data_IF_918298139883
#
_entry.id   IF_918298139883
#
_cell.length_a   1.000
_cell.length_b   1.000
_cell.length_c   1.000
_cell.angle_alpha   90.00
_cell.angle_beta   90.00
_cell.angle_gamma   90.00
#
_symmetry.space_group_name_H-M   'P 1'
#
loop_
_entity.id
_entity.type
_entity.pdbx_description
1 polymer ?
#
# COMPACT_ATOMS: atom_id res chain seq x y z
N UNK A 1 -13.17 -16.65 2.67
CA UNK A 1 -14.17 -16.54 3.16
C UNK A 1 -14.35 -15.14 3.87
N UNK A 2 -13.31 -14.48 4.43
CA UNK A 2 -13.42 -13.41 4.98
C UNK A 2 -13.71 -11.96 3.83
N UNK A 3 -12.58 -12.48 2.90
CA UNK A 3 -12.87 -10.92 2.33
C UNK A 3 -14.58 -10.82 1.44
N UNK A 4 -15.18 -12.74 1.42
CA UNK A 4 -16.33 -12.32 0.74
C UNK A 4 -17.14 -11.83 1.70
N UNK A 5 -16.98 -11.92 2.66
CA UNK A 5 -17.79 -11.26 3.84
C UNK A 5 -17.79 -10.34 4.06
N UNK A 6 -16.45 -9.63 4.14
CA UNK A 6 -16.19 -8.13 4.49
C UNK A 6 -16.56 -7.63 2.73
N UNK A 7 -16.82 -7.52 1.84
CA UNK A 7 -16.93 -7.32 0.41
C UNK A 7 -18.18 -7.55 0.51
N UNK A 8 -19.04 -8.11 0.91
CA UNK A 8 -20.49 -8.13 0.94
C UNK A 8 -20.92 -7.19 2.03
N UNK A 9 -20.79 -7.09 3.14
CA UNK A 9 -20.73 -6.18 4.39
C UNK A 9 -20.89 -4.60 3.87
N UNK A 10 -19.91 -4.19 3.25
CA UNK A 10 -19.60 -2.93 2.37
C UNK A 10 -20.55 -2.54 1.41
N UNK A 11 -21.42 -3.74 0.80
CA UNK A 11 -22.12 -3.48 -0.57
C UNK A 11 -23.69 -2.74 0.38
N UNK A 12 -23.94 -4.03 1.04
CA UNK A 12 -25.01 -3.29 2.22
C UNK A 12 -25.06 -2.30 2.89
N UNK A 13 -24.13 -1.78 3.53
CA UNK A 13 -23.70 -0.74 4.11
C UNK A 13 -24.03 0.86 3.39
N UNK A 14 -23.24 0.51 1.90
CA UNK A 14 -23.25 1.56 0.74
C UNK A 14 -24.69 1.64 0.06
N UNK A 15 -25.45 0.59 0.13
CA UNK A 15 -26.85 0.92 -0.29
C UNK A 15 -27.58 1.38 1.01
N UNK A 16 -27.72 0.68 1.82
CA UNK A 16 -28.19 1.35 3.13
C UNK A 16 -28.07 2.93 3.15
N UNK A 17 -26.44 3.07 3.38
CA UNK A 17 -26.06 4.85 3.40
C UNK A 17 -27.56 5.62 2.13
N UNK A 18 -27.39 5.11 1.03
CA UNK A 18 -27.50 6.12 -0.19
C UNK A 18 -29.49 5.72 0.18
N UNK A 19 -30.10 4.94 0.69
CA UNK A 19 -31.39 4.95 1.01
C UNK A 19 -31.48 5.74 1.83
N UNK A 20 -30.54 6.26 2.82
CA UNK A 20 -31.21 7.32 4.12
C UNK A 20 -31.03 8.34 3.38
N UNK A 21 -29.97 8.80 2.52
CA UNK A 21 -30.01 10.16 1.90
C UNK A 21 -31.17 10.29 0.77
N UNK A 22 -31.53 9.83 0.21
CA UNK A 22 -32.71 9.62 -0.96
C UNK A 22 -34.10 9.56 0.42
N UNK A 23 -34.17 9.18 1.67
CA UNK A 23 -35.27 9.68 2.17
C UNK A 23 -35.50 10.83 2.89
N UNK A 24 -33.93 11.62 2.59
CA UNK A 24 -34.23 13.04 3.54
C UNK A 24 -33.91 13.61 2.48
N UNK A 25 -33.04 14.37 1.20
CA UNK A 25 -32.64 15.01 0.67
C UNK A 25 -33.49 14.48 -0.66
N UNK A 26 -33.93 15.50 -1.46
CA UNK A 26 -34.37 15.23 -2.80
C UNK A 26 -33.19 15.82 -3.65
N UNK A 27 -33.56 15.23 -5.29
CA UNK A 27 -32.36 14.93 -5.91
C UNK A 27 -31.51 15.99 -5.94
N UNK A 28 -32.75 17.34 -5.90
CA UNK A 28 -31.99 18.37 -6.66
C UNK A 28 -31.20 18.92 -5.48
N UNK A 29 -30.74 18.48 -4.62
CA UNK A 29 -30.10 19.26 -3.20
C UNK A 29 -28.99 18.24 -3.36
N UNK A 30 -29.20 17.37 -3.57
CA UNK A 30 -28.36 15.73 -3.46
C UNK A 30 -26.94 16.61 -4.38
N UNK A 31 -27.56 17.03 -5.37
CA UNK A 31 -26.59 17.40 -7.07
C UNK A 31 -26.06 18.78 -7.04
N UNK A 32 -26.66 19.53 -5.65
CA UNK A 32 -26.12 20.97 -5.33
C UNK A 32 -25.35 20.99 -4.16
N UNK A 33 -24.97 19.81 -3.58
CA UNK A 33 -24.61 19.68 -2.37
C UNK A 33 -23.08 18.99 -2.60
N UNK A 34 -21.87 19.48 -2.24
CA UNK A 34 -20.76 19.73 -2.38
C UNK A 34 -20.33 18.30 -1.58
N UNK A 35 -21.18 18.11 -0.50
CA UNK A 35 -20.92 17.11 0.53
C UNK A 35 -21.93 16.63 1.23
N UNK A 36 -22.68 15.88 0.63
CA UNK A 36 -23.91 15.12 0.95
C UNK A 36 -24.03 14.75 2.59
N UNK A 37 -23.17 14.33 2.91
CA UNK A 37 -23.05 13.88 4.18
C UNK A 37 -23.30 15.00 5.48
N UNK A 38 -22.51 16.11 4.92
CA UNK A 38 -23.01 17.52 5.89
C UNK A 38 -24.49 17.79 5.86
N UNK A 39 -24.62 18.14 4.59
CA UNK A 39 -26.35 18.53 4.34
C UNK A 39 -27.14 17.34 4.50
N UNK A 40 -26.99 16.05 5.02
CA UNK A 40 -28.02 15.38 5.53
C UNK A 40 -27.73 15.24 7.19
N UNK A 41 -26.39 15.91 7.42
CA UNK A 41 -26.65 15.91 8.86
C UNK A 41 -27.47 17.46 9.42
N UNK A 42 -27.06 18.15 8.28
CA UNK A 42 -27.50 19.69 8.96
C UNK A 42 -29.40 19.13 9.06
N UNK A 43 -29.66 18.92 8.35
CA UNK A 43 -31.41 18.54 8.05
C UNK A 43 -32.29 17.33 8.97
N UNK A 44 -30.88 16.54 9.60
CA UNK A 44 -31.49 15.39 10.43
C UNK A 44 -31.18 16.00 11.88
N UNK A 45 -30.19 16.25 11.93
CA UNK A 45 -29.49 16.29 13.24
C UNK A 45 -29.39 17.62 13.74
N UNK A 46 -29.39 18.90 13.28
CA UNK A 46 -29.59 20.17 13.42
C UNK A 46 -28.23 20.57 14.10
N UNK A 47 -28.07 21.14 15.30
CA UNK A 47 -27.32 21.56 16.12
C UNK A 47 -26.30 20.67 16.27
N UNK A 48 -26.02 19.03 16.23
CA UNK A 48 -25.04 18.06 16.19
C UNK A 48 -24.44 17.97 15.06
N UNK A 49 -24.85 18.62 13.87
CA UNK A 49 -24.28 18.69 12.41
C UNK A 49 -22.75 19.22 12.24
N UNK A 50 -22.33 19.90 13.25
CA UNK A 50 -20.94 20.30 13.33
C UNK A 50 -20.02 19.00 13.22
N UNK A 51 -20.80 18.01 13.93
CA UNK A 51 -19.56 17.07 14.60
C UNK A 51 -19.29 15.78 12.99
N UNK A 52 -20.17 16.46 12.22
CA UNK A 52 -19.91 15.22 10.79
C UNK A 52 -18.73 15.67 9.63
N UNK A 53 -18.05 16.81 9.76
CA UNK A 53 -17.21 17.21 9.10
C UNK A 53 -15.77 16.20 10.30
N UNK A 54 -15.77 16.83 11.48
CA UNK A 54 -14.29 16.47 12.14
C UNK A 54 -14.92 14.59 12.23
N UNK A 55 -15.73 14.05 12.32
CA UNK A 55 -15.86 12.28 11.74
C UNK A 55 -15.02 11.92 10.43
N UNK A 56 -15.72 12.73 9.38
CA UNK A 56 -15.23 12.21 7.89
C UNK A 56 -13.69 12.87 8.11
N UNK A 57 -13.40 13.91 8.76
CA UNK A 57 -11.61 14.37 8.77
C UNK A 57 -11.02 12.86 9.84
N UNK A 58 -11.23 13.06 10.56
CA UNK A 58 -10.94 11.69 11.57
C UNK A 58 -10.77 9.92 10.49
N UNK A 59 -12.19 9.97 9.82
CA UNK A 59 -11.89 8.81 8.89
C UNK A 59 -10.96 8.80 7.62
N UNK A 60 -11.14 10.21 7.22
CA UNK A 60 -9.98 10.67 6.15
C UNK A 60 -8.30 10.58 6.77
N UNK A 61 -8.27 10.70 7.19
CA UNK A 61 -6.48 10.74 7.97
C UNK A 61 -6.49 9.08 8.97
N UNK A 62 -6.99 8.31 8.95
CA UNK A 62 -7.09 6.84 8.84
C UNK A 62 -6.42 6.57 7.46
N UNK A 63 -7.38 6.45 6.41
CA UNK A 63 -6.68 6.24 5.30
C UNK A 63 -5.77 6.96 4.89
N UNK A 64 -5.30 7.96 5.00
CA UNK A 64 -4.28 8.43 4.37
C UNK A 64 -3.19 8.36 5.40
N UNK A 65 -3.01 7.54 6.55
CA UNK A 65 -1.77 6.90 7.50
C UNK A 65 -1.99 5.26 7.10
N UNK A 66 -2.93 4.94 6.73
CA UNK A 66 -2.61 3.73 6.24
C UNK A 66 -1.85 3.67 4.79
N UNK A 67 -2.57 4.59 3.58
CA UNK A 67 -1.61 4.83 2.64
C UNK A 67 -0.30 5.03 2.65
N UNK A 68 0.00 6.18 3.30
CA UNK A 68 1.44 6.32 3.45
C UNK A 68 2.34 5.25 3.96
N UNK A 69 2.18 4.09 4.81
CA UNK A 69 2.48 2.96 4.91
C UNK A 69 2.74 1.80 4.18
N UNK A 70 2.39 1.71 3.08
CA UNK A 70 1.64 0.77 2.11
C UNK A 70 3.03 1.47 1.08
N UNK A 71 2.80 2.60 0.78
CA UNK A 71 3.67 3.08 -0.48
C UNK A 71 4.92 3.11 -0.01
N UNK A 72 4.92 3.72 1.59
CA UNK A 72 6.45 3.93 2.18
C UNK A 72 7.00 2.25 1.79
N UNK A 73 6.57 1.09 2.16
CA UNK A 73 6.92 -0.19 2.01
C UNK A 73 7.35 -0.48 0.53
N UNK A 74 6.19 -0.29 -0.56
CA UNK A 74 6.42 0.31 -1.42
C UNK A 74 8.26 0.52 -1.93
N UNK A 75 8.09 1.47 -2.02
CA UNK A 75 9.39 2.42 -2.13
C UNK A 75 10.61 2.14 -1.55
N UNK A 76 10.54 1.36 -0.40
CA UNK A 76 11.35 0.73 0.23
C UNK A 76 12.13 -0.75 -0.10
N UNK A 77 10.81 -1.24 -0.42
CA UNK A 77 11.35 -2.74 -1.39
C UNK A 77 12.23 -2.15 -2.62
N UNK A 78 11.57 -1.40 -3.70
CA UNK A 78 11.89 -0.88 -4.79
C UNK A 78 13.31 -0.65 -4.81
N UNK A 79 13.90 0.45 -3.61
CA UNK A 79 14.89 1.27 -3.76
C UNK A 79 15.58 -0.56 -3.13
N UNK A 80 15.81 -1.26 -2.62
CA UNK A 80 16.23 -2.36 -1.88
C UNK A 80 16.77 -3.40 -3.17
N UNK A 81 15.93 -3.09 -4.45
CA UNK A 81 16.37 -3.64 -5.65
C UNK A 81 17.44 -2.92 -6.51
N UNK A 82 17.68 -1.85 -6.33
CA UNK A 82 18.22 -0.76 -6.92
C UNK A 82 17.18 0.00 -7.55
N UNK A 83 15.93 -0.54 -7.85
CA UNK A 83 14.99 0.39 -9.34
C UNK A 83 14.60 2.10 -8.64
N UNK A 84 15.24 2.32 -7.54
CA UNK A 84 15.00 3.73 -6.60
C UNK A 84 16.37 4.41 -6.26
N UNK A 85 16.20 5.36 -5.50
CA UNK A 85 17.09 6.16 -5.15
C UNK A 85 18.05 5.28 -3.69
N UNK A 86 19.13 5.27 -3.50
CA UNK A 86 19.49 4.77 -2.23
C UNK A 86 19.40 5.07 -0.99
N UNK A 87 18.98 6.49 -0.84
CA UNK A 87 18.49 6.91 0.28
C UNK A 87 16.62 6.53 0.64
N UNK A 88 16.21 6.01 -0.37
CA UNK A 88 14.66 5.68 0.11
C UNK A 88 14.82 3.60 0.78
N UNK A 89 16.16 3.13 0.78
CA UNK A 89 16.38 1.95 1.04
C UNK A 89 17.07 2.22 2.40
N UNK A 90 16.69 3.48 3.40
CA UNK A 90 17.11 3.74 4.40
C UNK A 90 16.17 3.11 5.71
N UNK A 91 16.81 2.63 7.01
CA UNK A 91 15.89 1.90 7.69
C UNK A 91 16.80 2.53 9.48
N UNK A 92 15.80 2.82 9.97
CA UNK A 92 16.33 3.23 11.53
C UNK A 92 16.66 1.61 12.29
N UNK A 93 18.06 1.80 13.00
CA UNK A 93 18.55 0.69 13.97
C UNK A 93 17.45 0.75 15.20
N UNK A 94 17.08 1.25 15.95
CA UNK A 94 16.18 1.39 16.84
C UNK A 94 15.09 1.08 16.68
N UNK A 95 13.78 1.71 15.88
CA UNK A 95 12.70 1.28 15.20
C UNK A 95 12.14 0.38 14.11
N UNK A 96 12.93 -0.29 13.55
CA UNK A 96 13.26 -0.94 12.15
C UNK A 96 12.49 0.14 11.07
N UNK A 97 12.19 0.96 11.12
CA UNK A 97 11.43 1.91 9.98
C UNK A 97 12.14 2.79 9.55
N UNK A 98 10.75 2.73 8.08
CA UNK A 98 11.80 3.77 7.49
C UNK A 98 11.32 5.12 7.23
N UNK A 99 12.17 5.78 7.87
CA UNK A 99 11.62 7.29 8.28
C UNK A 99 11.61 7.63 7.12
N UNK A 100 12.25 7.85 5.96
CA UNK A 100 12.92 8.70 4.80
C UNK A 100 11.88 8.06 3.41
N UNK A 101 11.55 7.39 3.11
CA UNK A 101 10.23 7.11 2.71
C UNK A 101 8.85 7.16 3.22
N UNK A 102 8.27 7.19 4.45
CA UNK A 102 7.34 7.89 4.86
C UNK A 102 7.26 9.29 4.85
N UNK A 103 8.42 9.83 5.44
CA UNK A 103 8.12 11.35 4.88
C UNK A 103 8.48 12.10 3.81
N UNK A 104 8.96 11.27 2.53
CA UNK A 104 8.85 11.94 1.18
C UNK A 104 7.45 11.59 0.76
N UNK A 105 6.71 10.10 1.33
CA UNK A 105 5.07 10.08 0.52
C UNK A 105 4.41 11.18 1.21
N UNK A 106 4.57 11.32 2.65
CA UNK A 106 3.27 12.72 3.07
C UNK A 106 3.83 13.79 2.19
N UNK A 107 5.05 13.91 1.77
CA UNK A 107 5.11 15.35 0.79
C UNK A 107 4.99 15.16 -0.71
N UNK A 108 4.46 13.45 -1.63
CA UNK A 108 4.32 13.51 -2.72
C UNK A 108 2.86 12.45 -2.88
N UNK A 109 1.79 13.16 -2.37
CA UNK A 109 0.41 12.38 -3.06
C UNK A 109 0.20 12.48 -4.52
N UNK A 110 0.66 11.46 -5.18
CA UNK A 110 -0.21 11.60 -6.74
C UNK A 110 -0.64 9.74 -7.13
N UNK A 111 -1.83 9.53 -6.65
CA UNK A 111 -2.22 8.14 -6.41
C UNK A 111 -2.90 7.56 -7.51
N UNK A 112 -3.55 7.73 -8.90
CA UNK A 112 -4.51 7.52 -9.77
C UNK A 112 -3.91 6.39 -11.01
N UNK A 113 -2.62 6.89 -11.55
CA UNK A 113 -2.48 6.24 -12.61
C UNK A 113 -1.34 4.94 -12.63
N UNK A 114 -1.20 4.73 -10.81
CA UNK A 114 -0.23 3.12 -10.44
C UNK A 114 -1.41 1.94 -10.07
N UNK A 115 -3.00 2.10 -10.48
CA UNK A 115 -4.20 1.36 -10.21
C UNK A 115 -3.73 0.31 -11.35
N UNK A 116 -3.83 0.89 -12.36
CA UNK A 116 -3.94 0.28 -14.42
C UNK A 116 -3.21 -0.65 -13.89
N UNK A 117 -1.93 -0.09 -14.06
CA UNK A 117 -0.36 -0.70 -14.19
C UNK A 117 -0.30 -1.80 -13.17
N UNK A 118 -0.22 -1.75 -12.07
CA UNK A 118 -0.83 -3.15 -11.11
C UNK A 118 -1.58 -4.01 -11.62
N UNK A 119 -2.80 -3.73 -11.91
CA UNK A 119 -3.81 -4.38 -12.36
C UNK A 119 -2.94 -5.43 -14.08
N UNK A 120 -2.69 -4.47 -14.63
CA UNK A 120 -1.87 -5.31 -15.50
C UNK A 120 -0.91 -6.23 -15.34
N UNK A 121 -0.18 -5.78 -14.55
CA UNK A 121 1.36 -6.06 -14.14
C UNK A 121 0.43 -7.65 -13.44
N UNK A 122 -0.19 -7.73 -12.55
CA UNK A 122 -0.69 -8.90 -12.24
C UNK A 122 -1.38 -10.05 -12.76
N UNK A 123 -2.22 -9.20 -13.89
CA UNK A 123 -2.32 -10.22 -15.64
C UNK A 123 -1.53 -10.57 -16.37
N UNK A 124 -0.01 -10.13 -16.49
CA UNK A 124 1.07 -10.35 -17.22
C UNK A 124 1.59 -11.70 -16.73
N UNK A 125 1.93 -11.36 -14.97
CA UNK A 125 2.93 -12.43 -14.63
C UNK A 125 1.62 -13.97 -14.27
N UNK A 126 0.25 -13.75 -14.48
CA UNK A 126 -0.67 -14.82 -14.53
C UNK A 126 -0.27 -15.10 -15.70
N UNK A 127 -0.32 -15.13 -16.97
CA UNK A 127 -0.51 -15.40 -18.36
C UNK A 127 1.08 -15.97 -18.51
N UNK A 128 1.90 -15.39 -17.89
CA UNK A 128 3.48 -15.75 -18.45
C UNK A 128 3.98 -17.26 -17.35
N UNK A 129 2.90 -17.51 -16.45
CA UNK A 129 2.80 -19.15 -15.46
C UNK A 129 4.12 -18.69 -14.38
N UNK A 130 4.53 -17.58 -14.25
CA UNK A 130 5.98 -17.61 -13.24
C UNK A 130 5.90 -18.26 -12.54
N UNK A 131 6.43 -19.37 -11.64
CA UNK A 131 6.77 -20.21 -10.51
C UNK A 131 5.87 -19.28 -9.20
N UNK A 132 4.57 -19.76 -8.69
CA UNK A 132 3.93 -19.70 -7.91
C UNK A 132 4.11 -20.28 -6.54
N UNK A 133 4.46 -20.01 -5.64
CA UNK A 133 4.58 -20.76 -4.08
C UNK A 133 3.44 -21.98 -4.17
N UNK A 134 3.45 -22.77 -3.50
CA UNK A 134 2.45 -23.94 -3.45
C UNK A 134 1.33 -24.02 -3.13
N UNK A 135 1.12 -23.21 -2.05
CA UNK A 135 -0.36 -22.87 -1.59
C UNK A 135 -0.54 -21.60 -1.78
N UNK A 136 -0.84 -21.10 -3.12
CA UNK A 136 -1.24 -19.89 -3.94
C UNK A 136 -2.64 -19.95 -4.39
N UNK A 137 -3.91 -19.75 -3.58
CA UNK A 137 -4.95 -19.35 -3.95
C UNK A 137 -5.41 -18.93 -5.44
N UNK A 138 -5.64 -19.76 -6.33
CA UNK A 138 -6.12 -19.84 -7.36
C UNK A 138 -7.65 -18.87 -8.00
N UNK A 139 -7.31 -17.89 -8.36
CA UNK A 139 -8.68 -17.12 -8.75
C UNK A 139 -9.53 -17.65 -10.53
N UNK A 140 -10.35 -17.86 -10.79
CA UNK A 140 -11.02 -17.74 -11.82
C UNK A 140 -10.71 -16.71 -12.81
N UNK A 141 -9.47 -16.85 -13.90
CA UNK A 141 -9.50 -16.25 -15.11
C UNK A 141 -10.27 -15.08 -15.19
N UNK A 142 -11.82 -15.18 -15.01
CA UNK A 142 -12.72 -14.88 -15.46
C UNK A 142 -12.83 -13.02 -14.27
N UNK A 143 -12.39 -13.17 -13.45
CA UNK A 143 -12.15 -11.91 -12.28
C UNK A 143 -11.13 -10.69 -12.60
N UNK A 144 -10.04 -11.21 -13.43
CA UNK A 144 -9.23 -9.89 -13.30
C UNK A 144 -9.07 -9.31 -15.11
N UNK A 145 -9.95 -10.22 -15.39
CA UNK A 145 -10.63 -9.94 -17.11
C UNK A 145 -11.71 -8.56 -17.01
N UNK A 146 -12.37 -9.10 -16.37
CA UNK A 146 -13.84 -8.14 -15.35
C UNK A 146 -12.98 -6.55 -15.41
N UNK A 147 -12.37 -7.17 -14.20
CA UNK A 147 -11.48 -5.84 -13.64
C UNK A 147 -10.90 -4.98 -14.63
N UNK A 148 -9.88 -5.59 -15.53
CA UNK A 148 -9.33 -5.08 -16.66
C UNK A 148 -10.44 -4.33 -17.17
N UNK A 149 -11.67 -4.83 -17.85
CA UNK A 149 -12.62 -3.92 -18.45
C UNK A 149 -12.97 -2.96 -18.47
N UNK A 150 -13.51 -2.77 -16.68
CA UNK A 150 -13.61 -2.05 -15.71
C UNK A 150 -13.15 -0.80 -15.71
N UNK A 151 -11.88 -1.29 -15.28
CA UNK A 151 -10.61 -0.19 -15.16
C UNK A 151 -10.54 0.66 -16.34
N UNK A 152 -10.26 -0.53 -17.47
CA UNK A 152 -10.23 0.34 -18.82
C UNK A 152 -11.57 1.29 -18.73
N UNK A 153 -12.75 0.83 -18.98
CA UNK A 153 -13.78 2.21 -19.00
C UNK A 153 -13.61 3.24 -17.65
N UNK A 154 -12.88 3.42 -16.49
CA UNK A 154 -13.13 3.92 -15.82
C UNK A 154 -11.73 5.28 -16.32
N UNK A 155 -10.86 4.87 -16.87
CA UNK A 155 -9.88 5.73 -17.63
C UNK A 155 -10.44 6.33 -18.50
N UNK A 156 -11.03 5.49 -19.52
CA UNK A 156 -11.78 6.52 -20.89
C UNK A 156 -12.87 7.15 -20.92
N UNK A 157 -13.71 6.92 -19.55
CA UNK A 157 -14.72 8.05 -19.11
C UNK A 157 -14.52 9.39 -18.86
N UNK A 158 -13.43 9.22 -18.06
CA UNK A 158 -13.01 10.95 -17.51
C UNK A 158 -11.94 11.63 -18.45
N UNK A 159 -11.54 10.47 -19.38
CA UNK A 159 -10.25 10.80 -20.52
C UNK A 159 -11.10 11.71 -21.65
N UNK A 160 -12.70 11.47 -21.86
CA UNK A 160 -13.51 11.67 -22.83
C UNK A 160 -13.91 12.88 -22.01
N UNK A 161 -14.98 13.10 -20.51
CA UNK A 161 -15.27 14.46 -20.34
C UNK A 161 -14.58 15.80 -19.97
N UNK A 162 -13.02 15.30 -19.67
CA UNK A 162 -12.16 16.13 -19.22
C UNK A 162 -10.83 15.97 -19.63
N UNK A 163 -10.70 16.56 -21.08
CA UNK A 163 -9.87 16.17 -21.70
C UNK A 163 -8.26 16.50 -21.52
N UNK A 164 -8.39 18.23 -20.54
CA UNK A 164 -7.15 18.72 -20.07
C UNK A 164 -6.85 18.08 -19.04
N UNK A 165 -7.24 17.54 -17.99
CA UNK A 165 -6.91 16.86 -17.00
C UNK A 165 -6.35 15.35 -17.88
N UNK A 166 -6.80 14.80 -18.63
CA UNK A 166 -6.75 13.17 -18.71
C UNK A 166 -5.28 13.53 -19.48
N UNK A 167 -5.05 14.80 -20.37
CA UNK A 167 -3.53 15.31 -21.02
C UNK A 167 -2.90 15.18 -19.86
N UNK A 168 -3.09 16.31 -18.62
CA UNK A 168 -2.09 16.24 -17.54
C UNK A 168 -1.62 14.65 -17.13
N UNK A 169 -2.67 13.95 -16.50
CA UNK A 169 -2.34 12.59 -16.16
C UNK A 169 -1.23 12.06 -17.20
N UNK A 170 -1.76 11.92 -18.28
CA UNK A 170 -0.70 11.07 -19.42
C UNK A 170 0.85 11.42 -19.56
N UNK A 171 0.62 13.03 -19.06
CA UNK A 171 1.79 13.66 -19.13
C UNK A 171 2.77 13.58 -17.92
N UNK A 172 1.85 13.72 -16.98
CA UNK A 172 2.75 13.06 -15.34
C UNK A 172 3.31 12.03 -15.43
N UNK A 173 2.50 10.51 -16.27
CA UNK A 173 3.00 9.04 -16.26
C UNK A 173 3.89 8.84 -17.24
N UNK A 174 3.94 9.51 -18.82
CA UNK A 174 4.61 9.54 -19.54
C UNK A 174 6.25 10.45 -18.78
N UNK A 175 6.15 11.56 -18.18
CA UNK A 175 7.42 12.07 -17.67
C UNK A 175 8.32 11.10 -16.74
N UNK A 176 7.56 10.28 -15.90
CA UNK A 176 7.74 9.40 -14.85
C UNK A 176 8.36 8.00 -15.24
N UNK A 177 7.74 7.44 -16.49
CA UNK A 177 8.51 6.71 -17.83
C UNK A 177 10.08 7.01 -18.30
N UNK A 178 10.04 8.14 -18.76
CA UNK A 178 11.26 9.13 -19.04
C UNK A 178 12.27 8.72 -17.54
N UNK A 179 11.85 9.12 -16.54
CA UNK A 179 12.80 9.15 -15.80
C UNK A 179 13.13 7.54 -15.61
N UNK A 180 12.35 6.77 -15.48
CA UNK A 180 12.45 5.52 -15.40
C UNK A 180 14.05 5.26 -16.22
N UNK A 181 13.52 5.23 -17.95
CA UNK A 181 14.66 5.41 -18.87
C UNK A 181 15.55 5.69 -18.65
N UNK A 182 15.72 6.94 -18.41
CA UNK A 182 16.89 7.96 -18.53
C UNK A 182 17.81 7.48 -17.03
N UNK A 183 17.03 6.86 -16.00
CA UNK A 183 17.31 6.55 -15.03
C UNK A 183 18.92 5.26 -15.29
N UNK A 184 17.90 4.28 -16.13
CA UNK A 184 18.81 2.72 -16.78
C UNK A 184 19.79 3.40 -17.25
N UNK A 185 19.92 4.53 -18.44
CA UNK A 185 20.91 4.97 -19.07
C UNK A 185 21.85 5.93 -18.53
N UNK A 186 21.34 6.00 -17.06
CA UNK A 186 22.32 7.56 -16.74
C UNK A 186 22.99 7.17 -15.36
N UNK A 187 21.91 5.60 -14.94
CA UNK A 187 22.81 5.56 -13.01
C UNK A 187 24.24 4.93 -13.47
N UNK A 188 25.14 4.60 -14.91
CA UNK A 188 26.14 4.17 -14.55
C UNK A 188 27.31 5.62 -14.61
N UNK A 189 26.50 6.62 -14.51
CA UNK A 189 27.62 7.77 -14.53
C UNK A 189 27.79 7.90 -13.38
N UNK A 190 29.16 8.40 -13.08
CA UNK A 190 29.83 8.88 -11.71
C UNK A 190 29.12 10.11 -10.88
N UNK A 191 29.01 10.83 -12.05
CA UNK A 191 27.97 12.08 -11.20
C UNK A 191 26.66 11.70 -10.23
N UNK A 192 25.97 10.66 -11.24
CA UNK A 192 24.27 10.75 -10.85
C UNK A 192 24.55 9.48 -9.62
N UNK A 193 25.80 8.56 -9.52
CA UNK A 193 26.16 7.73 -8.21
C UNK A 193 26.50 8.33 -7.08
N UNK A 194 27.61 9.92 -7.55
CA UNK A 194 27.76 10.60 -6.45
C UNK A 194 26.75 11.54 -5.97
N UNK A 195 25.92 11.90 -6.40
CA UNK A 195 24.33 13.08 -6.13
C UNK A 195 24.28 11.60 -5.39
N UNK A 196 23.75 10.44 -5.93
CA UNK A 196 22.42 9.56 -4.87
C UNK A 196 23.55 9.07 -3.22
N UNK A 197 25.17 9.22 -3.50
CA UNK A 197 25.60 8.71 -2.22
C UNK A 197 25.59 9.91 -1.47
N UNK A 198 25.38 11.33 -2.03
CA UNK A 198 25.95 11.86 -0.94
C UNK A 198 24.39 12.80 -0.66
N UNK A 199 23.35 12.41 -1.12
CA UNK A 199 22.14 12.35 -0.57
C UNK A 199 21.76 11.31 0.42
N UNK A 200 22.35 9.89 0.52
CA UNK A 200 22.30 8.76 1.14
C UNK A 200 22.60 9.13 2.68
N UNK A 201 24.20 9.75 2.67
CA UNK A 201 24.53 10.36 3.63
C UNK A 201 24.00 11.58 4.10
N UNK A 202 23.20 12.65 3.66
CA UNK A 202 22.63 13.53 4.50
C UNK A 202 21.78 12.76 4.52
N UNK A 203 20.60 12.17 4.04
CA UNK A 203 19.91 11.46 4.78
C UNK A 203 19.87 10.78 5.89
N UNK A 204 20.88 9.98 6.13
CA UNK A 204 21.81 8.67 7.08
C UNK A 204 21.92 9.25 8.37
N UNK A 205 22.74 10.66 7.63
CA UNK A 205 23.05 11.75 9.52
C UNK A 205 21.34 12.22 9.66
N UNK A 206 20.83 13.13 8.88
CA UNK A 206 19.37 13.40 9.04
C UNK A 206 18.39 12.72 9.80
N UNK A 207 18.40 11.74 9.39
CA UNK A 207 17.39 10.66 10.45
C UNK A 207 17.94 9.65 11.00
N UNK A 208 19.28 9.65 11.16
CA UNK A 208 19.89 8.62 12.12
C UNK A 208 19.51 7.19 11.32
N UNK A 209 19.52 6.90 10.16
CA UNK A 209 19.62 5.64 9.34
C UNK A 209 20.37 5.23 9.10
N UNK A 210 20.83 3.75 8.81
CA UNK A 210 21.52 3.14 8.26
C UNK A 210 20.72 1.92 6.53
N UNK A 211 21.72 2.12 5.40
CA UNK A 211 21.17 1.47 4.31
C UNK A 211 20.99 -0.20 4.71
N UNK A 212 20.26 -0.69 4.25
CA UNK A 212 19.88 -2.14 4.56
C UNK A 212 19.98 -2.66 3.15
N UNK A 213 21.59 -3.25 2.99
CA UNK A 213 21.57 -4.29 1.27
C UNK A 213 20.62 -5.63 1.45
N UNK A 214 20.24 -5.38 0.53
CA UNK A 214 19.56 -6.49 -0.17
C UNK A 214 20.29 -8.04 0.23
N UNK A 215 21.37 -8.46 0.36
CA UNK A 215 22.13 -9.10 0.92
C UNK A 215 22.13 -9.57 2.19
N UNK A 216 22.39 -8.33 3.07
CA UNK A 216 22.19 -8.18 4.88
C UNK A 216 21.08 -9.01 4.64
N UNK A 217 20.24 -8.34 4.42
CA UNK A 217 18.39 -8.18 4.75
C UNK A 217 17.94 -9.97 4.76
N UNK A 218 18.60 -10.93 3.51
CA UNK A 218 18.51 -11.83 3.24
C UNK A 218 18.88 -12.53 3.86
N UNK A 219 20.51 -12.03 4.59
CA UNK A 219 21.03 -13.06 5.62
C UNK A 219 20.50 -13.09 6.88
N UNK A 220 20.07 -11.89 7.45
CA UNK A 220 19.29 -11.51 8.37
C UNK A 220 18.26 -12.21 8.70
N UNK A 221 17.23 -12.28 7.50
CA UNK A 221 15.85 -13.36 7.48
C UNK A 221 16.23 -14.74 7.94
N UNK A 222 17.28 -15.55 6.89
CA UNK A 222 17.71 -16.95 7.59
C UNK A 222 18.23 -17.35 8.74
N UNK A 223 19.39 -16.07 9.22
CA UNK A 223 19.57 -16.16 10.28
C UNK A 223 18.15 -16.49 12.01
N UNK A 224 17.16 -15.24 11.76
CA UNK A 224 16.13 -15.51 12.54
C UNK A 224 15.28 -16.61 12.25
N UNK A 225 15.35 -17.30 10.97
CA UNK A 225 14.26 -18.04 10.63
C UNK A 225 15.50 -19.48 11.43
N UNK A 226 16.63 -19.82 11.46
CA UNK A 226 17.40 -20.59 12.20
C UNK A 226 17.39 -20.42 13.45
N UNK A 227 17.11 -18.98 14.38
CA UNK A 227 17.05 -18.95 15.94
C UNK A 227 15.39 -19.25 15.74
N UNK A 228 14.50 -18.72 15.37
CA UNK A 228 12.73 -19.43 15.66
C UNK A 228 12.87 -20.96 15.68
N UNK A 229 13.23 -21.77 14.70
CA UNK A 229 13.64 -23.06 14.70
C UNK A 229 14.21 -23.69 16.03
N UNK A 230 15.44 -23.24 15.96
CA UNK A 230 16.26 -23.49 17.41
C UNK A 230 15.32 -23.38 18.88
N UNK A 231 14.62 -22.34 18.70
CA UNK A 231 13.71 -22.27 20.20
C UNK A 231 12.42 -22.68 20.14
N UNK A 232 11.91 -23.27 18.90
CA UNK A 232 10.63 -24.24 18.81
C UNK A 232 11.58 -25.76 19.32
N UNK A 233 12.76 -25.90 19.02
CA UNK A 233 13.11 -27.51 19.06
C UNK A 233 13.76 -27.52 20.78
N UNK A 234 14.09 -26.24 21.15
CA UNK A 234 14.44 -26.19 23.06
C UNK A 234 13.20 -26.49 23.57
N UNK A 235 11.77 -25.50 23.08
CA UNK A 235 10.63 -25.50 23.86
C UNK A 235 10.17 -27.00 23.74
N UNK A 236 9.96 -27.46 22.79
CA UNK A 236 9.71 -28.81 22.23
C UNK A 236 10.36 -30.01 23.37
N UNK A 237 11.76 -29.83 23.21
CA UNK A 237 12.98 -30.98 24.13
C UNK A 237 12.23 -31.03 25.97
N UNK A 238 12.49 -29.18 26.21
CA UNK A 238 11.99 -28.46 27.85
C UNK A 238 10.48 -29.53 28.10
N UNK A 239 9.75 -29.69 27.27
CA UNK A 239 8.41 -30.11 27.30
C UNK A 239 8.33 -31.64 27.49
N UNK A 240 9.42 -32.26 26.27
CA UNK A 240 9.24 -34.07 26.53
C UNK A 240 9.96 -34.09 27.96
N UNK A 241 10.90 -33.63 28.41
CA UNK A 241 12.02 -33.65 29.73
C UNK A 241 10.75 -34.02 30.73
N UNK A 242 10.33 -32.64 31.06
CA UNK A 242 9.12 -32.02 32.08
C UNK A 242 7.98 -33.32 31.86
N UNK A 243 7.40 -33.55 30.91
CA UNK A 243 6.26 -35.33 31.14
C UNK A 243 7.32 -36.25 31.23
N UNK A 244 8.52 -37.34 31.22
CA UNK A 244 9.26 -38.00 31.67
C UNK A 244 9.62 -37.81 33.43
N UNK A 245 9.99 -36.77 33.61
CA UNK A 245 10.05 -36.03 35.05
C UNK A 245 8.21 -36.39 35.70
N UNK A 246 7.45 -36.24 35.44
CA UNK A 246 6.37 -36.52 36.10
C UNK A 246 6.05 -37.85 35.72
N UNK A 247 5.88 -38.86 34.72
CA UNK A 247 5.78 -40.05 35.22
C UNK A 247 6.70 -40.80 35.79
N UNK A 248 7.53 -40.36 36.23
CA UNK A 248 8.96 -40.81 37.41
C UNK A 248 8.40 -40.95 38.59
N UNK A 249 7.63 -39.87 39.16
CA UNK A 249 7.07 -39.16 40.06
C UNK A 249 5.93 -39.78 40.77
N UNK A 250 5.29 -40.46 39.44
CA UNK A 250 3.98 -40.97 39.97
C UNK A 250 4.03 -42.67 39.91
N UNK A 251 4.89 -43.21 39.54
CA UNK A 251 5.32 -44.78 40.03
C UNK A 251 5.91 -45.27 41.51
#
# INVERSE_FOLDING_TARGET
LAVISGLFLCIVIYVLANIAYFAILSPAEMLASEAVATTFTQKTLGDFSYAMPAIVGVLMTGTINSDVFMFSRFMFAGARRGDMPTAWALMNEENESPRVTVLLHYMIVCGMLQQCFVVSALLYIRIRKVPVHKDAIRFPLIVPITLLIISAALVIIPCWNDWVAAVVGFGVALFWLCVYFIREWTFPLKPVVYINDVTTKFCQRLFWCQVVTYEEAVKNEHLKSDHDIKKVDNTTEEQRANTVDTLSTES
#
